data_IF_215842626547
#
_entry.id   IF_215842626547
#
_cell.length_a   1.000
_cell.length_b   1.000
_cell.length_c   1.000
_cell.angle_alpha   90.00
_cell.angle_beta   90.00
_cell.angle_gamma   90.00
#
_symmetry.space_group_name_H-M   'P 1'
#
loop_
_entity.id
_entity.type
_entity.pdbx_description
1 polymer ?
#
# COMPACT_ATOMS: atom_id res chain seq x y z
N UNK A 1 25.92 -11.03 -15.76
CA UNK A 1 26.87 -9.48 -15.54
C UNK A 1 27.22 -9.63 -14.40
N UNK A 2 28.82 -9.27 -13.92
CA UNK A 2 29.57 -9.38 -12.93
C UNK A 2 28.51 -8.08 -12.05
N UNK A 3 28.75 -8.19 -10.31
CA UNK A 3 27.88 -7.41 -9.42
C UNK A 3 28.34 -5.62 -9.80
N UNK A 4 29.61 -5.92 -9.45
CA UNK A 4 30.36 -4.65 -9.29
C UNK A 4 30.12 -3.56 -10.91
N UNK A 5 30.28 -3.94 -11.78
CA UNK A 5 29.43 -3.99 -13.19
C UNK A 5 27.96 -3.01 -13.42
N UNK A 6 27.23 -4.10 -12.44
CA UNK A 6 25.58 -3.63 -12.52
C UNK A 6 25.80 -2.41 -11.46
N UNK A 7 26.45 -2.37 -10.26
CA UNK A 7 26.10 -1.17 -9.48
C UNK A 7 27.11 -0.13 -10.42
N UNK A 8 28.08 -0.13 -10.93
CA UNK A 8 28.46 1.35 -11.93
C UNK A 8 27.43 1.35 -12.63
N UNK A 9 26.90 0.59 -13.73
CA UNK A 9 25.82 1.27 -14.82
C UNK A 9 24.53 1.42 -13.89
N UNK A 10 24.32 1.05 -12.85
CA UNK A 10 23.17 1.86 -11.70
C UNK A 10 23.27 3.37 -11.81
N UNK A 11 24.56 3.43 -10.98
CA UNK A 11 25.26 4.97 -10.67
C UNK A 11 25.40 5.18 -11.70
N UNK A 12 25.88 5.20 -12.92
CA UNK A 12 26.07 5.88 -14.40
C UNK A 12 24.79 6.12 -14.86
N UNK A 13 23.95 5.52 -14.82
CA UNK A 13 22.77 5.52 -15.66
C UNK A 13 21.20 5.77 -15.14
N UNK A 14 21.08 5.84 -13.73
CA UNK A 14 19.95 5.88 -13.18
C UNK A 14 20.07 7.05 -12.13
N UNK A 15 18.93 7.91 -12.49
CA UNK A 15 18.83 9.12 -11.46
C UNK A 15 19.12 8.30 -10.04
N UNK A 16 19.72 8.76 -9.25
CA UNK A 16 19.90 8.89 -7.42
C UNK A 16 19.35 8.70 -6.79
N UNK A 17 17.71 9.00 -7.19
CA UNK A 17 16.66 9.31 -5.95
C UNK A 17 16.51 7.49 -4.77
N UNK A 18 17.11 6.99 -4.93
CA UNK A 18 17.13 5.76 -3.95
C UNK A 18 18.40 5.68 -3.42
N UNK A 19 18.23 5.03 -2.19
CA UNK A 19 19.14 4.25 -0.82
C UNK A 19 19.37 2.81 -0.83
N UNK A 20 19.78 2.70 -2.18
CA UNK A 20 20.24 1.00 -2.43
C UNK A 20 20.75 0.26 -1.74
N UNK A 21 20.09 -0.98 -0.99
CA UNK A 21 20.85 -1.86 0.19
C UNK A 21 22.53 -2.93 -0.30
N UNK A 22 22.57 -2.53 -1.77
CA UNK A 22 23.43 -3.28 -2.18
C UNK A 22 23.65 -4.44 -2.87
N UNK A 23 22.30 -5.31 -2.53
CA UNK A 23 22.04 -6.74 -3.09
C UNK A 23 21.85 -6.69 -4.28
N UNK A 24 21.77 -7.83 -5.15
CA UNK A 24 21.80 -8.13 -6.24
C UNK A 24 20.76 -8.94 -6.33
N UNK A 25 19.23 -8.69 -6.31
CA UNK A 25 18.04 -9.87 -6.55
C UNK A 25 17.83 -10.41 -7.38
N UNK A 26 18.07 -12.01 -8.28
CA UNK A 26 17.89 -12.37 -9.07
C UNK A 26 16.57 -12.99 -9.39
N UNK A 27 15.99 -13.58 -8.52
CA UNK A 27 14.54 -14.30 -8.62
C UNK A 27 13.81 -14.52 -7.16
N UNK A 28 12.76 -14.74 -7.48
CA UNK A 28 11.95 -15.36 -6.10
C UNK A 28 10.77 -16.18 -6.19
N UNK A 29 10.93 -16.68 -5.10
CA UNK A 29 9.71 -17.74 -4.75
C UNK A 29 8.68 -17.96 -3.57
N UNK A 30 8.13 -17.69 -3.51
CA UNK A 30 7.06 -17.55 -1.94
C UNK A 30 7.52 -16.11 -1.46
N UNK A 31 7.70 -16.45 -0.26
CA UNK A 31 8.41 -15.72 1.06
C UNK A 31 9.17 -15.30 0.37
N UNK A 32 10.45 -15.77 -0.96
CA UNK A 32 12.16 -15.75 -0.26
C UNK A 32 12.06 -14.95 -1.69
N UNK A 33 13.62 -14.69 -1.58
CA UNK A 33 13.89 -13.85 -2.98
C UNK A 33 15.25 -14.22 -2.49
N UNK A 34 16.53 -14.71 -3.79
CA UNK A 34 17.76 -15.07 -4.28
C UNK A 34 18.70 -13.72 -4.70
N UNK A 35 19.91 -13.76 -3.76
CA UNK A 35 20.67 -13.07 -4.96
C UNK A 35 21.39 -13.95 -5.78
N UNK A 36 22.38 -13.15 -6.54
CA UNK A 36 23.30 -13.37 -7.71
C UNK A 36 24.12 -14.89 -7.09
N UNK A 37 24.53 -14.48 -5.85
CA UNK A 37 25.50 -16.11 -5.38
C UNK A 37 24.47 -17.15 -5.07
N UNK A 38 23.39 -16.93 -5.18
CA UNK A 38 22.34 -18.31 -4.17
C UNK A 38 22.15 -17.83 -3.35
N UNK A 39 22.34 -17.29 -2.53
CA UNK A 39 21.97 -16.51 -0.63
C UNK A 39 20.90 -15.83 -0.91
N UNK A 40 19.40 -16.93 0.06
CA UNK A 40 18.16 -16.86 0.55
C UNK A 40 17.71 -15.92 1.56
N UNK A 41 17.00 -14.92 0.91
CA UNK A 41 16.55 -13.90 1.84
C UNK A 41 15.19 -14.16 2.20
N UNK A 42 14.60 -14.36 3.27
CA UNK A 42 12.93 -13.99 3.80
C UNK A 42 12.43 -12.60 3.57
N UNK A 43 11.88 -12.50 2.63
CA UNK A 43 11.04 -10.95 2.32
C UNK A 43 9.70 -10.84 2.43
N UNK A 44 9.65 -10.42 4.74
CA UNK A 44 9.13 -9.71 4.52
C UNK A 44 8.59 -8.05 4.66
N UNK A 45 9.10 -7.40 3.41
CA UNK A 45 8.71 -6.22 3.17
C UNK A 45 7.81 -6.76 1.43
N UNK A 46 8.11 -7.29 1.07
CA UNK A 46 7.15 -7.79 -0.39
C UNK A 46 7.32 -6.89 -1.11
N UNK A 47 8.47 -5.94 -1.47
CA UNK A 47 8.14 -4.83 -2.56
C UNK A 47 7.41 -3.84 -1.65
N UNK A 48 7.31 -3.36 -0.17
CA UNK A 48 6.19 -2.46 0.02
C UNK A 48 4.67 -2.97 -0.36
N UNK A 49 4.67 -4.37 0.25
CA UNK A 49 3.11 -4.91 0.16
C UNK A 49 2.96 -5.01 -1.67
N UNK A 50 3.76 -5.23 -2.45
CA UNK A 50 3.32 -5.57 -3.82
C UNK A 50 3.18 -6.11 -3.70
N UNK A 51 4.11 -7.72 -3.30
CA UNK A 51 4.03 -8.91 -3.71
C UNK A 51 3.16 -9.31 -2.78
N UNK A 52 1.76 -9.39 -2.59
CA UNK A 52 0.76 -10.33 -2.19
C UNK A 52 0.61 -11.49 -2.07
N UNK A 53 0.31 -12.18 -3.52
CA UNK A 53 0.75 -13.39 -3.44
C UNK A 53 2.10 -14.09 -3.39
N UNK A 54 2.73 -13.92 -3.30
CA UNK A 54 4.04 -13.98 -2.93
C UNK A 54 4.83 -13.99 -4.78
N UNK A 55 6.44 -14.04 -4.90
CA UNK A 55 7.47 -14.23 -5.50
C UNK A 55 7.20 -14.96 -6.45
N UNK A 56 7.25 -14.93 -7.73
CA UNK A 56 6.83 -16.44 -8.81
C UNK A 56 5.57 -17.17 -8.78
N UNK A 57 4.62 -16.19 -8.00
CA UNK A 57 2.90 -16.84 -7.90
C UNK A 57 2.69 -17.77 -9.41
N UNK A 58 2.21 -18.69 -9.73
CA UNK A 58 2.67 -19.55 -10.90
C UNK A 58 1.19 -18.71 -11.66
N UNK A 59 -0.09 -18.65 -11.00
CA UNK A 59 -1.36 -18.19 -11.44
C UNK A 59 -0.99 -17.15 -12.25
N UNK A 60 -0.56 -15.87 -11.24
CA UNK A 60 -0.55 -14.58 -11.71
C UNK A 60 0.54 -14.62 -13.17
N UNK A 61 2.37 -15.67 -13.09
CA UNK A 61 2.64 -15.64 -14.20
C UNK A 61 2.11 -16.31 -15.23
N UNK A 62 1.51 -17.14 -15.72
CA UNK A 62 0.88 -17.98 -16.31
C UNK A 62 -0.54 -17.09 -16.79
N UNK A 63 -0.81 -16.29 -16.23
CA UNK A 63 -2.43 -15.34 -16.95
C UNK A 63 -1.41 -14.17 -17.49
N UNK A 64 -0.17 -13.62 -16.84
CA UNK A 64 0.09 -12.36 -17.54
C UNK A 64 1.32 -12.98 -19.08
N UNK A 65 1.56 -14.28 -18.65
CA UNK A 65 2.18 -14.69 -20.25
C UNK A 65 1.06 -15.07 -21.05
N UNK A 66 -0.17 -15.71 -20.96
CA UNK A 66 -1.21 -15.86 -21.66
C UNK A 66 -1.55 -14.88 -22.34
N UNK A 67 -1.94 -13.51 -21.48
CA UNK A 67 -2.43 -12.22 -22.10
C UNK A 67 -1.51 -11.38 -22.63
N UNK A 68 -0.21 -11.58 -22.26
CA UNK A 68 1.13 -10.93 -23.31
C UNK A 68 1.30 -11.57 -24.53
N UNK A 69 0.98 -13.21 -25.09
CA UNK A 69 0.81 -13.48 -26.29
C UNK A 69 -0.53 -13.28 -26.86
N UNK A 70 -1.50 -12.95 -26.21
CA UNK A 70 -2.71 -11.86 -26.82
C UNK A 70 -3.04 -10.77 -27.48
N UNK A 71 -2.57 -10.02 -26.19
CA UNK A 71 -2.88 -8.10 -26.25
C UNK A 71 -2.14 -7.39 -25.12
N UNK A 72 -0.91 -7.00 -25.19
CA UNK A 72 -0.55 -6.08 -23.79
C UNK A 72 -1.28 -5.13 -23.84
N UNK A 73 -1.67 -4.20 -24.51
CA UNK A 73 -2.87 -3.02 -24.63
C UNK A 73 -3.56 -2.19 -25.77
N UNK A 74 -4.39 -2.33 -25.52
CA UNK A 74 -5.41 -1.20 -26.33
C UNK A 74 -5.98 0.42 -25.85
N UNK A 75 -5.96 0.70 -26.27
CA UNK A 75 -6.46 2.41 -25.88
C UNK A 75 -7.76 2.10 -25.02
N UNK A 76 -8.18 2.77 -24.29
CA UNK A 76 -9.95 3.04 -23.65
C UNK A 76 -11.31 3.34 -24.63
N UNK A 77 -10.32 3.54 -26.50
CA UNK A 77 -11.88 3.46 -26.61
C UNK A 77 -12.32 2.40 -27.31
N UNK A 78 -11.63 1.32 -27.16
CA UNK A 78 -12.15 -0.09 -27.41
C UNK A 78 -12.65 -0.93 -25.78
N UNK A 79 -13.49 -1.72 -25.79
CA UNK A 79 -13.70 -2.53 -24.97
C UNK A 79 -12.38 -3.85 -24.33
N UNK A 80 -12.49 -4.42 -23.52
CA UNK A 80 -11.43 -5.13 -23.47
C UNK A 80 -12.25 -6.62 -22.14
N UNK A 81 -12.09 -7.81 -22.24
CA UNK A 81 -12.65 -8.45 -21.20
C UNK A 81 -12.08 -8.82 -19.77
N UNK A 82 -10.31 -8.04 -19.95
CA UNK A 82 -9.55 -8.56 -18.70
C UNK A 82 -10.00 -7.31 -17.70
N UNK A 83 -10.14 -5.97 -18.25
CA UNK A 83 -10.49 -4.90 -17.58
C UNK A 83 -11.56 -5.10 -16.59
N UNK A 84 -12.82 -5.21 -18.14
CA UNK A 84 -14.23 -5.08 -17.45
C UNK A 84 -14.36 -6.57 -16.17
N UNK A 85 -13.32 -7.58 -15.88
CA UNK A 85 -14.26 -8.13 -15.35
C UNK A 85 -12.86 -7.77 -13.69
N UNK A 86 -12.35 -7.21 -14.22
CA UNK A 86 -11.73 -6.22 -12.94
C UNK A 86 -12.42 -5.81 -12.57
N UNK A 87 -13.28 -4.74 -12.53
CA UNK A 87 -14.07 -3.79 -12.71
C UNK A 87 -15.39 -4.41 -11.67
N UNK A 88 -15.69 -5.37 -12.34
CA UNK A 88 -16.85 -6.12 -11.63
C UNK A 88 -16.34 -6.68 -10.38
N UNK A 89 -15.53 -7.33 -10.66
CA UNK A 89 -14.72 -8.08 -9.24
C UNK A 89 -14.48 -6.77 -7.98
N UNK A 90 -13.88 -5.59 -8.28
CA UNK A 90 -13.28 -4.76 -7.60
C UNK A 90 -14.88 -4.08 -7.03
N UNK A 91 -15.94 -3.47 -8.22
CA UNK A 91 -16.98 -3.22 -7.42
C UNK A 91 -18.11 -3.91 -6.41
N UNK A 92 -18.28 -5.65 -6.59
CA UNK A 92 -18.72 -6.35 -5.72
C UNK A 92 -17.60 -6.42 -4.14
N UNK A 93 -16.87 -5.93 -4.34
CA UNK A 93 -15.68 -5.95 -3.02
C UNK A 93 -15.54 -4.89 -2.41
N UNK A 94 -15.98 -3.47 -2.92
CA UNK A 94 -15.68 -2.28 -2.09
C UNK A 94 -17.16 -2.17 -2.21
N UNK A 95 -18.34 -2.72 -2.75
CA UNK A 95 -19.36 -1.70 -2.90
C UNK A 95 -19.55 -0.83 -3.29
N UNK A 96 -18.69 -0.23 -3.91
CA UNK A 96 -18.57 1.24 -5.05
C UNK A 96 -18.86 0.45 -6.75
N UNK A 97 -19.84 1.15 -7.48
CA UNK A 97 -19.67 0.72 -8.69
C UNK A 97 -18.73 1.08 -9.80
N UNK A 98 -17.85 1.93 -9.74
CA UNK A 98 -17.24 2.04 -11.03
C UNK A 98 -15.84 2.64 -10.80
N UNK A 99 -14.84 1.84 -11.80
CA UNK A 99 -13.22 2.14 -11.46
C UNK A 99 -13.26 2.67 -12.72
N UNK A 100 -12.01 3.68 -12.36
CA UNK A 100 -10.75 4.24 -13.36
C UNK A 100 -9.63 4.04 -13.25
N UNK A 101 -8.97 3.05 -13.93
CA UNK A 101 -7.92 2.48 -14.07
C UNK A 101 -6.69 3.16 -14.42
N UNK A 102 -5.67 3.17 -13.58
CA UNK A 102 -4.20 4.10 -13.70
C UNK A 102 -3.14 2.64 -13.84
N UNK A 103 -1.73 3.44 -13.37
CA UNK A 103 -0.60 2.94 -13.44
C UNK A 103 0.02 2.31 -11.98
N UNK A 104 -0.80 3.30 -11.16
CA UNK A 104 -0.12 3.54 -9.49
C UNK A 104 -0.94 4.30 -8.44
N UNK A 105 -0.61 3.89 -6.86
CA UNK A 105 -1.38 4.61 -6.16
C UNK A 105 -1.27 6.02 -6.41
N UNK A 106 -0.48 6.19 -6.61
CA UNK A 106 0.09 8.31 -7.01
C UNK A 106 -1.03 8.95 -7.76
N UNK A 107 -1.03 8.40 -8.87
CA UNK A 107 -2.41 8.13 -9.97
C UNK A 107 -3.77 7.73 -9.34
N UNK A 108 -4.34 7.19 -8.63
CA UNK A 108 -5.27 6.59 -8.51
C UNK A 108 -5.85 7.56 -7.46
N UNK A 109 -4.38 8.61 -6.78
CA UNK A 109 -4.99 9.14 -5.84
C UNK A 109 -5.23 10.67 -6.20
N UNK A 110 -4.53 10.92 -7.39
CA UNK A 110 -4.45 12.09 -8.49
C UNK A 110 -5.85 12.01 -9.36
N UNK A 111 -6.36 10.92 -9.16
CA UNK A 111 -8.05 11.07 -10.01
C UNK A 111 -8.59 10.67 -9.05
N UNK A 112 -8.19 10.32 -7.39
CA UNK A 112 -9.30 10.80 -6.37
C UNK A 112 -9.81 12.40 -6.30
N UNK A 113 -8.05 13.09 -6.19
CA UNK A 113 -8.59 14.69 -5.85
C UNK A 113 -9.26 15.58 -6.96
N UNK A 114 -8.84 15.02 -8.38
CA UNK A 114 -9.59 15.67 -9.27
C UNK A 114 -11.18 15.00 -9.56
N UNK A 115 -11.57 13.74 -8.90
CA UNK A 115 -13.10 13.55 -9.24
C UNK A 115 -13.82 14.20 -7.87
N UNK A 116 -13.48 14.18 -6.86
CA UNK A 116 -13.52 15.11 -5.55
C UNK A 116 -13.65 16.75 -6.45
N UNK A 117 -12.43 17.37 -6.72
CA UNK A 117 -13.10 18.58 -7.26
C UNK A 117 -14.02 18.82 -8.09
N UNK A 118 -13.90 18.40 -9.39
CA UNK A 118 -14.92 18.04 -9.68
C UNK A 118 -16.58 18.21 -9.57
N UNK A 119 -16.82 17.31 -8.52
CA UNK A 119 -18.06 17.03 -7.90
C UNK A 119 -18.36 18.35 -7.05
N UNK A 120 -17.64 18.47 -6.33
CA UNK A 120 -17.39 19.79 -5.11
C UNK A 120 -17.56 21.01 -5.79
N UNK A 121 -16.52 21.02 -6.66
CA UNK A 121 -16.11 22.38 -7.34
C UNK A 121 -14.97 23.25 -5.62
N UNK A 122 -14.64 22.75 -4.82
CA UNK A 122 -14.03 23.28 -3.98
C UNK A 122 -12.55 22.20 -4.31
N UNK A 123 -11.28 23.57 -3.71
CA UNK A 123 -10.11 23.17 -4.11
C UNK A 123 -9.23 23.03 -2.70
N UNK A 124 -9.85 22.79 -1.46
CA UNK A 124 -9.10 22.22 -0.41
C UNK A 124 -9.30 20.78 0.34
N UNK A 125 -8.51 20.71 0.70
CA UNK A 125 -8.49 19.07 1.27
C UNK A 125 -7.99 19.03 2.73
N UNK A 126 -8.45 17.92 3.63
CA UNK A 126 -8.05 17.48 4.68
C UNK A 126 -7.08 16.27 4.38
N UNK A 127 -5.87 16.25 4.82
CA UNK A 127 -4.99 15.17 4.88
C UNK A 127 -4.71 15.05 6.32
N UNK A 128 -3.75 13.89 7.06
CA UNK A 128 -2.89 13.74 8.55
C UNK A 128 -1.64 13.83 8.23
N UNK A 129 -1.35 14.17 9.88
CA UNK A 129 -0.07 13.88 10.11
C UNK A 129 0.44 12.73 9.63
N UNK A 130 1.85 12.46 8.87
CA UNK A 130 2.41 11.24 8.64
C UNK A 130 1.77 10.83 7.48
N UNK A 131 1.14 10.96 7.38
CA UNK A 131 0.42 10.46 5.84
C UNK A 131 1.29 10.58 5.08
N UNK A 132 1.10 9.75 3.61
CA UNK A 132 1.72 9.30 2.51
C UNK A 132 1.12 8.87 1.47
N UNK A 133 0.32 9.32 0.53
CA UNK A 133 -0.23 9.64 -0.61
C UNK A 133 0.11 9.38 -2.00
N UNK A 134 1.53 9.59 -2.22
CA UNK A 134 2.57 9.18 -3.17
C UNK A 134 3.37 10.82 -3.42
N UNK A 135 3.97 10.60 -4.45
CA UNK A 135 5.08 11.55 -5.48
C UNK A 135 4.88 12.48 -6.35
N UNK A 136 3.63 12.29 -6.97
CA UNK A 136 3.19 13.28 -8.22
C UNK A 136 2.14 14.60 -7.30
N UNK A 137 2.30 15.42 -8.26
CA UNK A 137 1.93 16.74 -7.54
C UNK A 137 0.82 16.93 -6.69
N UNK A 138 -0.63 16.87 -7.05
CA UNK A 138 -2.00 16.39 -5.66
C UNK A 138 -1.06 15.16 -4.58
N UNK A 139 -0.70 13.91 -5.20
CA UNK A 139 -0.67 12.73 -4.23
C UNK A 139 0.24 13.36 -2.92
N UNK A 140 1.13 14.42 -3.53
CA UNK A 140 2.49 14.97 -3.02
C UNK A 140 1.72 15.84 -2.09
N UNK A 141 1.40 16.52 -2.53
CA UNK A 141 0.00 17.76 -1.48
C UNK A 141 -0.49 17.29 -0.54
N UNK A 142 -1.23 15.84 -0.57
CA UNK A 142 -1.62 15.67 0.52
C UNK A 142 -0.56 14.75 1.41
N UNK A 143 0.57 14.01 1.05
CA UNK A 143 1.38 13.38 2.13
C UNK A 143 2.09 14.37 3.22
N UNK A 144 2.68 14.29 3.90
CA UNK A 144 2.67 14.94 5.72
C UNK A 144 4.22 15.81 5.67
N UNK A 145 5.01 14.39 5.58
CA UNK A 145 6.70 14.64 5.40
C UNK A 145 6.98 15.91 4.46
N UNK A 146 7.61 17.57 4.97
CA UNK A 146 7.66 18.13 4.79
C UNK A 146 8.86 18.20 4.00
N UNK A 147 10.34 17.50 4.05
CA UNK A 147 11.48 17.29 3.32
C UNK A 147 10.99 16.87 1.85
N UNK A 148 9.13 15.87 1.87
CA UNK A 148 9.28 15.46 0.58
C UNK A 148 8.42 16.54 -0.32
N UNK A 149 8.09 17.33 0.46
CA UNK A 149 6.96 18.62 -0.14
C UNK A 149 7.87 19.92 -0.36
N UNK A 150 8.46 20.05 0.23
CA UNK A 150 9.50 21.75 -0.04
C UNK A 150 9.96 21.89 -0.78
N UNK A 151 11.07 20.62 -1.30
CA UNK A 151 11.52 21.28 -2.76
C UNK A 151 10.81 21.41 -3.94
N UNK A 152 9.48 21.10 -4.04
CA UNK A 152 8.60 21.46 -5.45
C UNK A 152 7.34 21.68 -5.11
N UNK A 153 7.48 23.41 -4.15
CA UNK A 153 6.02 23.85 -3.70
C UNK A 153 6.35 25.43 -4.79
N UNK A 154 5.29 25.89 -5.26
CA UNK A 154 4.08 25.63 -4.72
C UNK A 154 3.66 24.39 -5.10
N UNK A 155 2.53 23.31 -4.19
CA UNK A 155 2.13 22.44 -4.38
C UNK A 155 0.61 22.66 -4.39
N UNK A 156 -0.49 22.05 -5.20
CA UNK A 156 -1.93 21.88 -5.25
C UNK A 156 -2.34 20.33 -5.53
N UNK A 157 -3.53 19.81 -4.75
CA UNK A 157 -4.03 21.13 -4.23
C UNK A 157 -3.94 22.01 -2.70
N UNK A 158 -4.57 22.84 -1.95
CA UNK A 158 -4.80 23.40 -0.68
C UNK A 158 -4.96 22.47 0.59
N UNK A 159 -4.05 22.00 1.12
CA UNK A 159 -4.39 20.72 2.21
C UNK A 159 -4.30 21.28 3.31
N UNK A 160 -4.34 21.55 4.29
CA UNK A 160 -4.65 21.28 6.30
C UNK A 160 -4.74 19.36 6.26
N UNK A 161 -2.99 19.54 7.48
CA UNK A 161 -2.70 18.44 7.85
C UNK A 161 -3.58 18.27 9.40
N UNK A 162 -3.97 17.22 9.91
CA UNK A 162 -4.69 17.65 11.15
C UNK A 162 -4.07 16.18 11.74
N UNK A 163 -4.11 16.07 12.92
CA UNK A 163 -3.47 14.97 13.87
C UNK A 163 -4.36 13.87 13.84
N UNK A 164 -3.57 12.84 13.45
CA UNK A 164 -4.31 11.15 13.00
C UNK A 164 -4.92 10.59 14.70
N UNK A 165 -5.88 10.07 14.45
CA UNK A 165 -6.79 9.80 15.96
C UNK A 165 -7.14 11.16 16.58
N UNK A 166 -7.65 11.85 16.20
CA UNK A 166 -8.35 13.02 16.84
C UNK A 166 -9.02 13.51 16.30
N UNK A 167 -10.13 12.97 16.36
CA UNK A 167 -11.50 13.71 15.71
C UNK A 167 -11.84 15.08 16.14
N UNK A 168 -11.84 15.81 17.21
CA UNK A 168 -11.73 16.96 17.72
C UNK A 168 -11.37 18.62 17.02
N UNK A 169 -9.84 17.81 16.32
CA UNK A 169 -8.80 17.98 15.45
C UNK A 169 -9.47 18.33 13.91
N UNK A 170 -10.20 17.20 13.24
CA UNK A 170 -11.04 17.41 12.47
C UNK A 170 -11.92 18.38 12.06
N UNK A 171 -12.91 17.82 13.46
CA UNK A 171 -13.48 18.90 13.37
C UNK A 171 -13.49 20.47 13.39
N UNK A 172 -12.48 20.90 13.74
CA UNK A 172 -11.78 22.31 13.88
C UNK A 172 -11.68 22.59 12.66
N UNK A 173 -11.21 21.35 11.87
CA UNK A 173 -10.38 22.05 10.93
C UNK A 173 -11.18 21.73 9.17
N UNK A 174 -12.54 21.32 9.62
CA UNK A 174 -13.57 21.57 8.65
C UNK A 174 -14.13 23.10 8.46
N UNK A 175 -13.86 23.26 7.50
CA UNK A 175 -14.80 24.32 6.69
C UNK A 175 -15.30 24.40 5.58
N UNK A 176 -16.18 25.26 5.01
CA UNK A 176 -16.70 25.60 3.99
C UNK A 176 -16.46 24.80 2.49
N UNK A 177 -15.24 25.11 2.20
CA UNK A 177 -14.23 25.45 1.16
C UNK A 177 -13.59 23.83 0.84
N UNK A 178 -13.45 23.06 2.06
CA UNK A 178 -13.31 21.63 2.02
C UNK A 178 -13.92 20.63 0.87
N UNK A 179 -13.27 20.11 0.24
CA UNK A 179 -13.97 19.11 -1.55
C UNK A 179 -13.66 17.72 -0.41
N UNK A 180 -13.32 17.94 0.27
CA UNK A 180 -12.76 15.97 0.92
C UNK A 180 -11.76 15.82 1.98
N UNK A 181 -11.93 14.86 2.45
CA UNK A 181 -11.12 13.99 3.83
C UNK A 181 -10.40 12.95 2.91
N UNK A 182 -9.13 12.98 2.92
CA UNK A 182 -8.41 11.81 2.29
C UNK A 182 -7.80 11.05 3.83
N UNK A 183 -7.72 10.02 3.50
CA UNK A 183 -7.16 9.34 4.95
C UNK A 183 -6.96 7.77 4.47
N UNK A 184 -5.73 7.07 4.89
CA UNK A 184 -5.42 5.69 4.73
C UNK A 184 -6.16 5.24 6.59
N UNK A 185 -6.53 4.19 6.20
CA UNK A 185 -7.36 3.59 7.39
C UNK A 185 -6.40 2.83 8.19
N UNK A 186 -4.74 2.51 7.93
CA UNK A 186 -3.86 2.33 8.79
C UNK A 186 -2.99 3.27 8.15
N UNK A 187 -2.07 4.25 8.93
CA UNK A 187 -0.93 4.62 8.52
C UNK A 187 0.20 3.73 8.14
N UNK A 188 0.75 3.57 6.74
CA UNK A 188 1.70 2.73 6.92
C UNK A 188 3.02 3.73 6.49
N UNK A 189 3.14 4.25 6.36
CA UNK A 189 4.77 4.95 6.88
C UNK A 189 5.39 5.44 7.72
N UNK A 190 3.75 5.99 8.37
CA UNK A 190 3.79 6.80 10.01
C UNK A 190 4.43 5.38 10.89
N UNK A 191 4.91 4.09 10.33
CA UNK A 191 5.23 3.03 11.43
C UNK A 191 3.52 2.08 11.92
N UNK A 192 2.89 2.23 11.05
CA UNK A 192 1.78 1.24 10.67
C UNK A 192 0.96 1.35 12.09
N UNK A 193 0.55 2.35 12.04
CA UNK A 193 -0.29 3.09 13.13
C UNK A 193 -2.08 2.97 12.56
N UNK A 194 -2.18 2.01 13.43
CA UNK A 194 -3.61 1.35 13.74
C UNK A 194 -4.67 2.53 14.36
N UNK A 195 -6.01 3.03 13.90
CA UNK A 195 -7.34 3.51 14.28
C UNK A 195 -7.70 3.40 15.70
N UNK A 196 -7.80 3.95 16.39
CA UNK A 196 -8.45 3.64 17.55
C UNK A 196 -9.85 3.31 17.21
N UNK A 197 -10.48 2.31 17.98
CA UNK A 197 -11.65 1.55 17.52
C UNK A 197 -12.48 2.42 17.46
N UNK A 198 -13.71 2.95 16.44
CA UNK A 198 -14.80 3.42 16.28
C UNK A 198 -14.22 5.01 15.10
N UNK A 199 -12.64 5.49 15.30
CA UNK A 199 -12.62 7.01 14.91
C UNK A 199 -12.79 6.83 13.51
N UNK A 200 -12.85 5.76 12.57
CA UNK A 200 -12.66 5.77 11.08
C UNK A 200 -14.37 6.49 10.92
N UNK A 201 -15.58 5.58 11.76
CA UNK A 201 -17.17 6.08 11.87
C UNK A 201 -16.89 7.49 12.22
N UNK A 202 -16.39 8.31 12.88
CA UNK A 202 -16.78 9.61 13.63
C UNK A 202 -16.20 10.14 12.22
N UNK A 203 -14.78 9.86 11.18
CA UNK A 203 -14.28 10.58 10.42
C UNK A 203 -15.60 10.59 9.41
N UNK A 204 -15.95 9.36 8.90
CA UNK A 204 -17.51 8.97 7.95
C UNK A 204 -18.87 9.81 8.57
N UNK A 205 -19.23 10.39 9.42
CA UNK A 205 -20.02 10.65 10.06
C UNK A 205 -19.53 12.46 9.44
N UNK A 206 -18.70 12.42 10.22
CA UNK A 206 -18.00 14.35 10.09
C UNK A 206 -18.09 14.53 8.80
N UNK A 207 -17.44 13.90 7.98
CA UNK A 207 -18.01 14.41 6.26
C UNK A 207 -19.49 14.12 5.83
N UNK A 208 -20.09 13.18 6.12
CA UNK A 208 -21.39 13.43 6.02
C UNK A 208 -22.23 14.36 6.43
N UNK A 209 -22.03 14.70 7.98
CA UNK A 209 -22.74 16.15 8.23
C UNK A 209 -22.61 17.42 7.55
N UNK A 210 -21.20 17.44 7.00
CA UNK A 210 -20.66 18.68 6.70
C UNK A 210 -20.46 18.43 4.94
N UNK A 211 -21.41 17.46 4.34
CA UNK A 211 -21.01 17.53 2.98
C UNK A 211 -19.66 17.66 2.32
N UNK A 212 -18.70 16.82 2.85
CA UNK A 212 -17.66 16.39 2.50
C UNK A 212 -16.87 15.28 1.95
N UNK A 213 -16.39 14.86 0.96
CA UNK A 213 -16.31 13.46 0.36
C UNK A 213 -14.80 12.69 1.30
N UNK A 214 -15.37 11.20 1.67
CA UNK A 214 -14.48 10.71 2.19
C UNK A 214 -13.71 9.73 1.04
N UNK A 215 -12.44 9.90 0.83
CA UNK A 215 -11.49 9.02 0.27
C UNK A 215 -10.60 8.49 1.33
N UNK A 216 -10.93 6.86 0.96
CA UNK A 216 -10.12 5.76 1.61
C UNK A 216 -8.56 5.29 0.94
N UNK A 217 -7.34 5.68 1.36
CA UNK A 217 -6.42 5.40 0.52
C UNK A 217 -6.05 4.18 1.26
N UNK A 218 -6.49 3.28 0.84
CA UNK A 218 -6.53 1.79 1.04
C UNK A 218 -5.13 0.92 -0.12
N UNK A 219 -3.82 1.78 -0.70
CA UNK A 219 -3.00 1.52 -1.54
C UNK A 219 -1.76 0.92 -0.77
N UNK A 220 -1.74 1.01 0.14
CA UNK A 220 -1.17 0.17 1.16
C UNK A 220 -2.22 -0.78 2.10
N UNK A 221 -3.11 -0.78 2.47
CA UNK A 221 -4.05 -1.72 3.74
C UNK A 221 -4.96 -2.45 2.39
N UNK A 222 -4.90 -2.10 1.61
CA UNK A 222 -5.95 -2.96 0.70
C UNK A 222 -5.93 -4.36 0.61
N UNK A 223 -6.33 -4.73 0.06
CA UNK A 223 -5.69 -6.63 -0.99
C UNK A 223 -5.75 -7.37 -0.36
N UNK A 224 -6.63 -7.65 0.88
CA UNK A 224 -6.47 -8.43 1.72
C UNK A 224 -5.34 -8.63 3.07
N UNK A 225 -4.86 -7.50 3.07
CA UNK A 225 -3.97 -7.18 4.21
C UNK A 225 -3.87 -7.55 5.61
N UNK A 226 -4.97 -6.71 6.11
CA UNK A 226 -5.95 -6.44 7.09
C UNK A 226 -6.80 -7.91 7.40
N UNK A 227 -6.93 -8.25 6.67
CA UNK A 227 -7.92 -9.50 6.79
C UNK A 227 -9.04 -9.22 5.97
N UNK A 228 -9.59 -8.27 5.81
CA UNK A 228 -9.92 -7.87 4.77
C UNK A 228 -9.73 -7.56 3.35
N UNK A 229 -10.92 -7.27 2.07
CA UNK A 229 -10.28 -7.00 1.07
C UNK A 229 -9.81 -4.97 0.99
N UNK A 230 -10.77 -4.95 1.83
CA UNK A 230 -10.28 -3.46 1.44
C UNK A 230 -10.32 -3.00 3.70
N UNK A 231 -9.95 -2.65 4.40
CA UNK A 231 -9.50 -2.13 5.51
C UNK A 231 -10.52 -1.68 6.01
N UNK A 232 -11.21 -0.38 5.43
CA UNK A 232 -12.14 0.07 5.90
C UNK A 232 -13.74 -0.87 6.24
N UNK A 233 -13.37 -2.00 5.73
CA UNK A 233 -14.78 -2.88 5.77
C UNK A 233 -14.48 -3.29 7.16
N UNK A 234 -13.43 -3.14 8.46
CA UNK A 234 -13.89 -3.72 9.54
C UNK A 234 -14.60 -2.62 10.31
N UNK A 235 -15.00 -1.77 9.96
CA UNK A 235 -15.83 -0.67 10.76
C UNK A 235 -16.82 -0.38 9.74
N UNK A 236 -17.47 -1.22 8.58
CA UNK A 236 -18.44 -0.89 7.77
C UNK A 236 -18.69 0.17 7.37
N UNK A 237 -17.52 1.04 6.62
CA UNK A 237 -17.95 2.52 6.39
C UNK A 237 -18.02 2.57 5.25
N UNK A 238 -18.89 3.29 4.67
CA UNK A 238 -19.22 3.47 3.30
C UNK A 238 -18.91 5.00 2.75
N UNK A 239 -17.46 4.69 2.11
CA UNK A 239 -16.58 5.99 1.82
C UNK A 239 -17.17 6.41 -0.02
N UNK A 240 -16.71 7.63 -0.29
CA UNK A 240 -17.69 7.88 -1.63
C UNK A 240 -16.48 7.52 -2.63
N UNK A 241 -15.39 8.24 -2.30
CA UNK A 241 -13.85 7.27 -2.77
C UNK A 241 -12.94 6.29 -2.33
N UNK A 242 -12.47 4.98 -2.92
CA UNK A 242 -11.66 4.27 -2.49
C UNK A 242 -10.21 4.05 -3.77
N UNK A 243 -9.48 4.20 -2.88
CA UNK A 243 -8.09 4.28 -4.05
C UNK A 243 -7.23 2.93 -3.36
N UNK A 244 -7.05 1.83 -4.88
CA UNK A 244 -5.87 0.89 -4.05
C UNK A 244 -4.94 0.88 -5.37
N UNK A 245 -3.94 -0.29 -5.52
CA UNK A 245 -2.72 0.07 -6.09
C UNK A 245 -1.88 -1.34 -5.73
N UNK A 246 -0.54 -1.31 -5.61
CA UNK A 246 0.36 -1.97 -5.13
C UNK A 246 0.01 -4.10 -5.35
N UNK A 247 -0.26 -4.36 -4.06
CA UNK A 247 -1.03 -5.75 -3.93
C UNK A 247 -1.92 -6.23 -5.12
N UNK A 248 -2.75 -5.33 -5.39
CA UNK A 248 -3.84 -5.61 -6.68
C UNK A 248 -3.05 -6.64 -7.95
N UNK A 249 -1.94 -6.27 -8.04
CA UNK A 249 -1.43 -7.36 -9.41
C UNK A 249 -0.43 -8.05 -9.12
N UNK A 250 0.28 -8.17 -7.65
CA UNK A 250 0.93 -8.52 -7.59
C UNK A 250 2.21 -8.09 -7.90
N UNK A 251 2.69 -7.31 -8.17
CA UNK A 251 4.64 -6.82 -8.41
C UNK A 251 3.92 -5.62 -9.97
N UNK A 252 3.06 -6.42 -10.63
CA UNK A 252 2.61 -5.68 -12.09
C UNK A 252 1.97 -4.29 -12.06
N UNK A 253 2.55 -3.09 -12.61
CA UNK A 253 1.88 -1.66 -12.23
C UNK A 253 0.25 -1.62 -12.86
N UNK A 254 -0.41 -1.19 -12.00
CA UNK A 254 -1.62 -1.06 -11.47
C UNK A 254 -2.49 -0.27 -10.70
N UNK A 255 -3.22 1.15 -10.86
CA UNK A 255 -3.77 1.68 -9.51
C UNK A 255 -5.19 1.67 -9.99
N UNK A 256 -6.19 2.02 -9.30
CA UNK A 256 -7.58 1.90 -9.10
C UNK A 256 -8.11 3.36 -8.00
N UNK A 257 -8.81 4.41 -8.58
CA UNK A 257 -9.82 5.13 -8.00
C UNK A 257 -11.22 4.36 -8.37
N UNK A 258 -11.93 3.62 -7.17
CA UNK A 258 -13.09 3.44 -7.65
C UNK A 258 -14.27 4.49 -6.68
N UNK A 259 -15.28 4.50 -7.01
CA UNK A 259 -16.39 5.61 -6.66
C UNK A 259 -17.68 5.32 -7.39
N UNK A 260 -19.10 5.60 -6.60
CA UNK A 260 -20.15 5.87 -7.24
C UNK A 260 -20.53 7.20 -8.26
N UNK A 261 -19.26 8.01 -7.94
CA UNK A 261 -19.09 9.26 -8.61
C UNK A 261 -18.08 8.88 -9.86
N UNK A 262 -18.52 9.59 -11.06
CA UNK A 262 -17.91 9.70 -12.05
C UNK A 262 -17.07 10.90 -13.42
N UNK A 263 -16.36 10.93 -13.94
CA UNK A 263 -15.54 11.79 -14.86
C UNK A 263 -16.46 12.07 -16.29
N UNK A 264 -17.21 12.83 -16.47
CA UNK A 264 -17.43 12.82 -17.81
C UNK A 264 -16.59 12.64 -19.11
N UNK A 265 -16.92 12.20 -19.88
CA UNK A 265 -16.39 11.71 -21.04
C UNK A 265 -15.09 13.07 -21.90
N UNK A 266 -13.70 12.77 -21.48
CA UNK A 266 -12.40 13.42 -21.86
C UNK A 266 -12.77 14.44 -20.76
N UNK A 267 -12.98 14.27 -19.68
CA UNK A 267 -12.01 15.05 -18.09
C UNK A 267 -11.03 14.27 -17.81
N UNK A 268 -11.05 12.94 -17.63
CA UNK A 268 -9.76 12.38 -17.05
C UNK A 268 -9.81 11.02 -18.10
N UNK A 269 -7.77 10.72 -18.26
CA UNK A 269 -7.96 9.60 -18.91
C UNK A 269 -6.33 9.05 -18.56
N UNK A 270 -6.08 7.80 -19.47
CA UNK A 270 -4.65 7.20 -19.17
C UNK A 270 -4.93 6.47 -20.54
N UNK A 271 -2.89 6.08 -21.33
CA UNK A 271 -3.46 5.70 -21.96
C UNK A 271 -2.75 4.14 -21.68
N UNK A 272 -2.29 3.88 -20.64
CA UNK A 272 -1.90 2.83 -19.82
C UNK A 272 -2.80 1.65 -19.11
N UNK A 273 -3.80 2.83 -18.38
CA UNK A 273 -4.64 2.69 -17.83
C UNK A 273 -5.63 1.62 -18.07
N UNK A 274 -5.64 0.50 -17.06
CA UNK A 274 -6.75 -0.44 -17.41
C UNK A 274 -6.17 -1.40 -18.62
N UNK A 275 -4.87 -1.30 -18.82
CA UNK A 275 -4.32 -2.44 -20.04
C UNK A 275 -4.52 -3.97 -19.57
N UNK A 276 -4.88 -4.42 -20.60
CA UNK A 276 -4.89 -5.94 -20.68
C UNK A 276 -3.82 -6.84 -19.92
N UNK A 277 -2.53 -6.43 -20.27
CA UNK A 277 -1.86 -7.42 -19.20
C UNK A 277 -1.90 -6.93 -17.71
N UNK A 278 -2.03 -5.67 -16.80
CA UNK A 278 -2.05 -5.34 -16.04
C UNK A 278 -3.69 -6.21 -15.39
N UNK A 279 -4.61 -5.69 -15.96
CA UNK A 279 -6.01 -6.46 -15.61
C UNK A 279 -6.05 -7.77 -15.46
N UNK A 280 -5.39 -8.29 -16.32
CA UNK A 280 -5.19 -10.08 -16.50
C UNK A 280 -4.19 -10.49 -14.98
N UNK A 281 -3.23 -9.96 -14.70
CA UNK A 281 -2.72 -10.30 -13.45
C UNK A 281 -3.24 -9.95 -12.08
N UNK A 282 -4.21 -8.94 -12.32
CA UNK A 282 -4.58 -8.54 -11.12
C UNK A 282 -5.93 -9.32 -10.93
N UNK A 283 -6.48 -9.90 -12.02
CA UNK A 283 -7.31 -10.95 -11.97
C UNK A 283 -7.26 -12.16 -11.65
N UNK A 284 -5.75 -12.81 -11.52
CA UNK A 284 -5.27 -13.75 -10.95
C UNK A 284 -4.70 -13.79 -10.22
N UNK A 285 -4.57 -12.50 -9.80
CA UNK A 285 -3.92 -12.12 -8.10
C UNK A 285 -4.95 -11.76 -7.16
N UNK A 286 -6.11 -11.31 -7.37
CA UNK A 286 -7.79 -11.59 -6.77
C UNK A 286 -8.19 -12.45 -6.35
N UNK A 287 -8.49 -13.69 -7.60
CA UNK A 287 -8.69 -14.91 -7.57
C UNK A 287 -7.81 -15.75 -6.59
N UNK A 288 -6.95 -15.51 -6.64
CA UNK A 288 -5.57 -16.29 -6.27
C UNK A 288 -5.96 -16.25 -4.16
N UNK A 289 -6.24 -14.65 -4.01
CA UNK A 289 -6.50 -14.27 -2.74
C UNK A 289 -7.80 -14.94 -1.96
N UNK A 290 -8.72 -14.60 -2.87
CA UNK A 290 -9.89 -15.33 -2.80
C UNK A 290 -10.30 -16.73 -2.47
N UNK A 291 -9.55 -17.54 -3.46
CA UNK A 291 -9.80 -18.97 -3.34
C UNK A 291 -9.16 -19.81 -2.46
N UNK A 292 -7.79 -19.35 -2.13
CA UNK A 292 -6.82 -19.76 -1.19
C UNK A 292 -7.23 -19.09 0.25
N UNK A 293 -8.39 -18.40 0.61
CA UNK A 293 -8.64 -17.62 1.64
C UNK A 293 -7.03 -16.99 2.30
N UNK A 294 -7.19 -16.04 1.60
CA UNK A 294 -5.59 -15.65 2.08
C UNK A 294 -5.77 -14.19 3.00
N UNK A 295 -7.09 -13.46 3.10
CA UNK A 295 -7.30 -12.96 4.21
C UNK A 295 -7.73 -13.31 5.43
N UNK A 296 -8.36 -14.82 5.61
CA UNK A 296 -8.27 -15.33 6.30
C UNK A 296 -6.36 -15.93 7.23
N UNK A 297 -5.99 -16.13 6.64
CA UNK A 297 -4.25 -16.41 6.35
C UNK A 297 -3.89 -15.00 7.16
N UNK A 298 -4.06 -14.38 6.69
CA UNK A 298 -3.59 -12.81 7.33
C UNK A 298 -3.83 -12.39 8.42
N UNK A 299 -5.31 -12.80 8.78
CA UNK A 299 -5.45 -12.66 10.09
C UNK A 299 -4.63 -13.42 10.78
N UNK A 300 -4.90 -15.06 10.86
CA UNK A 300 -4.48 -15.85 11.37
C UNK A 300 -2.68 -16.10 11.57
N UNK A 301 -2.06 -15.46 10.72
CA UNK A 301 -0.68 -15.68 10.75
C UNK A 301 -0.58 -14.03 11.63
N UNK A 302 -1.01 -12.87 11.16
CA UNK A 302 -1.01 -11.98 11.95
C UNK A 302 -1.25 -11.99 13.30
N UNK A 303 -1.80 -13.03 14.05
CA UNK A 303 -2.27 -13.03 15.25
C UNK A 303 -0.81 -14.15 16.17
N UNK A 304 -0.64 -14.71 15.05
CA UNK A 304 0.66 -15.76 15.27
C UNK A 304 1.93 -14.78 15.83
N UNK A 305 1.69 -13.84 14.78
CA UNK A 305 3.58 -13.01 14.62
C UNK A 305 3.24 -12.16 16.23
N UNK A 306 1.96 -11.44 16.26
CA UNK A 306 2.05 -10.55 17.57
C UNK A 306 2.32 -11.23 18.78
N UNK A 307 1.45 -12.24 19.01
CA UNK A 307 1.82 -13.42 19.92
C UNK A 307 3.77 -13.87 20.35
N UNK A 308 4.37 -13.61 18.98
CA UNK A 308 5.58 -14.46 18.86
C UNK A 308 6.61 -12.69 19.03
N UNK A 309 6.02 -11.68 18.93
CA UNK A 309 6.31 -10.64 19.20
C UNK A 309 6.33 -9.80 20.41
N UNK A 310 5.18 -9.82 21.23
CA UNK A 310 4.77 -9.96 22.32
C UNK A 310 5.72 -10.66 23.51
N UNK A 311 5.55 -11.89 22.98
CA UNK A 311 6.41 -12.77 23.50
C UNK A 311 7.81 -12.24 23.69
N UNK A 312 8.88 -12.10 23.13
CA UNK A 312 10.05 -10.95 22.56
C UNK A 312 10.27 -9.74 23.08
N UNK A 313 9.25 -8.42 23.40
CA UNK A 313 8.94 -7.46 23.75
C UNK A 313 9.32 -7.96 25.50
N UNK A 314 8.48 -9.09 26.01
CA UNK A 314 8.67 -9.25 27.63
C UNK A 314 9.90 -9.49 27.96
N UNK A 315 10.53 -10.44 27.18
CA UNK A 315 12.18 -10.37 27.26
C UNK A 315 13.24 -9.47 26.93
N UNK A 316 12.98 -8.23 26.09
CA UNK A 316 13.98 -7.54 25.23
C UNK A 316 12.97 -5.96 25.77
N UNK A 317 14.02 -5.34 26.40
CA UNK A 317 13.29 -4.17 26.81
C UNK A 317 13.58 -3.23 25.42
N UNK A 318 14.37 -3.21 24.77
CA UNK A 318 14.10 -2.59 23.59
C UNK A 318 12.62 -2.43 22.72
N UNK A 319 11.90 -3.32 22.27
CA UNK A 319 10.78 -3.01 21.83
C UNK A 319 9.89 -2.40 23.11
N UNK A 320 9.50 -1.37 22.63
CA UNK A 320 8.70 -0.49 23.27
C UNK A 320 6.71 -0.89 23.23
N UNK A 321 6.90 -1.21 21.94
CA UNK A 321 5.48 -1.71 21.43
C UNK A 321 5.14 -2.02 20.55
N UNK A 322 4.48 -3.36 20.07
CA UNK A 322 4.18 -3.91 18.82
C UNK A 322 2.57 -3.73 18.56
N UNK A 323 2.49 -3.10 17.33
CA UNK A 323 1.10 -3.00 16.84
C UNK A 323 0.47 -3.93 15.33
N UNK A 324 -0.14 -4.37 15.07
CA UNK A 324 -0.60 -4.75 13.47
C UNK A 324 -2.33 -4.88 13.12
N UNK A 325 -2.55 -5.12 12.05
CA UNK A 325 -3.63 -5.37 11.36
C UNK A 325 -3.82 -6.29 10.54
N UNK A 326 -3.57 -7.46 10.93
CA UNK A 326 -3.82 -8.84 10.02
C UNK A 326 -2.21 -9.01 9.39
N UNK A 327 -1.37 -9.02 8.30
CA UNK A 327 -0.13 -8.70 7.93
C UNK A 327 0.26 -7.28 7.57
N UNK A 328 0.04 -6.20 8.11
CA UNK A 328 0.54 -4.88 8.26
C UNK A 328 0.93 -4.67 10.18
N UNK A 329 2.14 -4.76 9.96
CA UNK A 329 3.13 -5.13 11.49
C UNK A 329 4.42 -3.99 11.95
N UNK A 330 4.04 -3.45 13.05
CA UNK A 330 5.11 -2.30 12.99
C UNK A 330 5.26 -3.08 14.61
N UNK A 331 6.73 -2.57 14.48
CA UNK A 331 7.56 -2.88 16.05
C UNK A 331 7.92 -1.93 16.55
N UNK A 332 7.76 -0.90 17.22
CA UNK A 332 8.41 0.23 17.62
C UNK A 332 9.37 0.18 18.85
N UNK A 333 10.61 0.43 18.92
CA UNK A 333 11.59 0.49 19.46
C UNK A 333 11.93 1.83 20.47
N UNK A 334 12.88 1.56 21.64
CA UNK A 334 12.83 2.67 23.13
C UNK A 334 13.95 3.40 22.47
N UNK A 335 14.37 3.37 21.32
CA UNK A 335 15.70 4.12 20.44
C UNK A 335 15.82 4.34 19.17
N UNK A 336 16.06 5.34 18.23
CA UNK A 336 15.95 5.45 16.89
C UNK A 336 17.14 4.83 15.83
N UNK A 337 17.08 3.62 17.05
CA UNK A 337 18.37 2.61 16.11
C UNK A 337 17.39 1.34 14.96
N UNK A 338 15.86 2.10 14.47
CA UNK A 338 15.27 0.66 13.13
C UNK A 338 16.34 0.50 11.61
N UNK A 339 17.27 1.71 11.74
CA UNK A 339 18.22 1.47 10.50
C UNK A 339 18.88 0.48 10.66
N UNK A 340 19.36 0.44 11.43
CA UNK A 340 20.91 -0.32 12.27
C UNK A 340 20.26 -1.77 12.44
N UNK A 341 18.89 -2.05 12.92
CA UNK A 341 18.37 -3.75 13.06
C UNK A 341 17.82 -3.73 11.79
N UNK A 342 17.39 -3.39 10.80
CA UNK A 342 16.92 -3.52 9.50
C UNK A 342 18.15 -3.73 8.75
N UNK A 343 19.30 -3.22 8.55
CA UNK A 343 20.79 -3.66 8.19
C UNK A 343 21.09 -4.98 8.50
N UNK A 344 21.12 -5.14 10.09
CA UNK A 344 21.72 -6.62 10.76
C UNK A 344 20.58 -7.46 10.23
N UNK A 345 19.23 -7.59 10.46
CA UNK A 345 18.87 -8.51 9.81
C UNK A 345 18.36 -8.45 8.41
N UNK A 346 19.27 -7.82 7.35
CA UNK A 346 19.32 -8.03 6.20
C UNK A 346 20.86 -8.97 5.90
N UNK A 347 21.50 -8.94 6.57
CA UNK A 347 23.37 -9.91 6.65
C UNK A 347 22.02 -10.97 7.26
N UNK A 348 21.50 -11.05 8.19
CA UNK A 348 20.85 -12.79 8.48
C UNK A 348 20.09 -13.49 7.59
N UNK A 349 19.30 -12.58 6.50
CA UNK A 349 18.92 -13.09 5.46
C UNK A 349 17.24 -12.74 5.56
N UNK A 350 17.03 -11.68 6.11
CA UNK A 350 15.36 -10.92 6.38
C UNK A 350 15.61 -9.71 5.59
N UNK A 351 14.72 -9.47 5.48
CA UNK A 351 14.48 -8.28 4.36
C UNK A 351 13.18 -7.90 5.03
N UNK A 352 12.94 -6.39 5.83
CA UNK A 352 12.02 -5.97 6.45
C UNK A 352 12.70 -4.46 6.59
N UNK A 353 11.63 -3.50 6.78
CA UNK A 353 12.19 -2.02 6.76
C UNK A 353 11.93 -1.35 8.07
N UNK A 354 12.63 0.04 7.72
CA UNK A 354 12.01 0.93 9.28
C UNK A 354 10.90 1.69 8.52
N UNK A 355 9.72 2.09 8.89
CA UNK A 355 8.54 3.05 8.34
C UNK A 355 9.15 4.81 9.33
N UNK A 356 9.68 4.52 10.54
CA UNK A 356 10.28 5.15 10.76
C UNK A 356 11.48 5.28 12.07
N UNK A 357 12.36 6.36 12.28
CA UNK A 357 13.56 6.10 13.11
C UNK A 357 13.45 4.91 14.40
N UNK A 358 12.55 4.84 14.49
CA UNK A 358 12.14 4.01 15.56
C UNK A 358 11.31 2.32 15.75
N UNK A 359 11.36 2.55 14.02
CA UNK A 359 9.68 1.39 14.14
C UNK A 359 9.93 0.42 12.72
N UNK A 360 10.43 -0.97 12.64
CA UNK A 360 10.79 -1.71 12.03
C UNK A 360 9.13 -2.12 11.72
N UNK A 361 8.65 -2.16 10.19
CA UNK A 361 7.92 -2.69 9.55
C UNK A 361 7.72 -4.12 8.72
N UNK A 362 6.83 -5.05 9.16
CA UNK A 362 6.52 -6.07 8.20
C UNK A 362 5.69 -5.85 7.87
N UNK A 363 5.51 -6.71 6.08
CA UNK A 363 4.94 -6.54 5.31
C UNK A 363 4.63 -7.81 4.05
N UNK A 364 4.65 -9.15 5.05
CA UNK A 364 5.13 -10.41 4.71
C UNK A 364 3.94 -10.69 3.41
N UNK A 365 3.95 -11.15 2.31
CA UNK A 365 2.99 -11.92 1.51
C UNK A 365 2.04 -12.87 2.65
N UNK A 366 0.83 -12.71 1.98
CA UNK A 366 -0.23 -12.83 2.67
C UNK A 366 -0.41 -14.65 2.32
N UNK A 367 0.42 -14.95 1.54
CA UNK A 367 1.28 -16.61 2.10
C UNK A 367 1.83 -17.11 3.04
N UNK A 368 2.71 -15.78 3.73
CA UNK A 368 3.31 -16.62 4.79
C UNK A 368 2.51 -17.35 5.83
N UNK A 369 3.18 -18.08 6.29
CA UNK A 369 2.51 -18.70 7.80
C UNK A 369 3.58 -18.71 8.80
N UNK A 370 3.52 -20.07 9.75
CA UNK A 370 3.84 -20.03 10.78
C UNK A 370 5.41 -20.75 10.68
N UNK A 371 5.39 -20.94 9.26
CA UNK A 371 7.56 -21.59 9.11
C UNK A 371 8.22 -19.91 9.22
N UNK A 372 7.30 -19.26 8.30
CA UNK A 372 8.25 -17.75 7.79
C UNK A 372 8.38 -17.25 8.84
N UNK A 373 6.85 -17.23 10.13
CA UNK A 373 6.84 -16.59 11.00
C UNK A 373 7.93 -16.58 12.02
N UNK A 374 8.32 -17.75 11.98
CA UNK A 374 9.00 -18.39 13.28
C UNK A 374 10.41 -17.90 12.97
N UNK A 375 11.15 -18.28 11.42
CA UNK A 375 12.04 -18.16 10.54
C UNK A 375 12.33 -15.83 10.93
N UNK A 376 11.76 -15.46 10.90
CA UNK A 376 11.78 -13.91 11.19
C UNK A 376 11.67 -13.52 11.91
N UNK A 377 11.60 -14.30 13.61
CA UNK A 377 11.23 -14.35 15.31
C UNK A 377 12.79 -14.07 15.59
N UNK A 378 13.27 -16.06 15.06
CA UNK A 378 14.49 -16.35 15.07
C UNK A 378 15.45 -15.33 14.62
N UNK A 379 15.53 -14.75 13.38
CA UNK A 379 16.74 -13.80 13.25
C UNK A 379 16.15 -12.41 14.05
N UNK A 380 15.29 -12.06 14.14
CA UNK A 380 14.89 -10.94 14.90
C UNK A 380 15.70 -10.77 16.32
N UNK A 381 15.34 -11.92 17.19
CA UNK A 381 15.67 -12.29 18.29
C UNK A 381 17.47 -12.35 18.77
N UNK A 382 17.63 -12.34 17.27
CA UNK A 382 19.28 -12.82 17.67
C UNK A 382 20.33 -11.54 17.10
N UNK A 383 19.45 -10.05 16.75
CA UNK A 383 18.86 -8.61 16.10
C UNK A 383 19.36 -8.00 17.29
N UNK A 384 18.10 -7.64 17.84
CA UNK A 384 17.82 -7.08 19.38
C UNK A 384 18.68 -7.62 20.70
#
# INVERSE_FOLDING_TARGET
MEADKIKEMEKKHIMQSYSRLGLIIEHGKGCYVYDKQGRKYLDFLGGIATCSVGHGNKQVAEAVCSQAKKLLNMTNLFYTEPQVILAEKLSKLSGLQKCFFCNSGAEANEAAVKLAKKITKKNRFIAFQESFHGRTAASLALTWKEKYRKPFQPLAPDVAFVKYNDIKALEKAITKDIAAVVIEPIQGEAGIVVPKKGYLKEVEKLCKDNNILLIMDEVQSGTGRTGKFFAYLHENIKPDIVTTAKGLANGVPIGVCISNLEFDKGEHASTFGGNCLSCAAANAAVDYILDNKLMENAVKTGDYLMSKLNGLKKKNKMIKEVREKGLMIGVELNKDIAKEITEKCLEKGLIINNAAENVLRFLPPLIAGKKEADEAIEILEKVL
#
